data_IF_045293811284
#
_entry.id   IF_045293811284
#
_cell.length_a   1.000
_cell.length_b   1.000
_cell.length_c   1.000
_cell.angle_alpha   90.00
_cell.angle_beta   90.00
_cell.angle_gamma   90.00
#
_symmetry.space_group_name_H-M   'P 1'
#
loop_
_entity.id
_entity.type
_entity.pdbx_description
1 polymer ?
#
# COMPACT_ATOMS: atom_id res chain seq x y z
N UNK A 1 -8.31 -49.20 -55.52
CA UNK A 1 -9.31 -48.29 -55.64
C UNK A 1 -9.39 -46.54 -55.07
N UNK A 2 -8.97 -46.05 -56.40
CA UNK A 2 -9.04 -45.09 -57.66
C UNK A 2 -10.01 -44.60 -57.10
N UNK A 3 -9.82 -42.85 -57.36
CA UNK A 3 -9.60 -42.29 -58.54
C UNK A 3 -9.94 -40.62 -57.66
N UNK A 4 -10.42 -39.57 -57.84
CA UNK A 4 -9.40 -38.78 -58.78
C UNK A 4 -9.43 -37.48 -58.17
N UNK A 5 -8.99 -36.32 -58.66
CA UNK A 5 -8.57 -34.51 -58.39
C UNK A 5 -10.08 -34.13 -59.20
N UNK A 6 -9.85 -32.91 -58.94
CA UNK A 6 -10.49 -31.81 -59.25
C UNK A 6 -9.34 -30.62 -58.70
N UNK A 7 -8.76 -29.89 -59.90
CA UNK A 7 -7.76 -28.65 -59.46
C UNK A 7 -9.00 -27.79 -60.62
N UNK A 8 -9.45 -26.74 -60.14
CA UNK A 8 -10.14 -25.47 -60.72
C UNK A 8 -9.49 -24.33 -60.37
N UNK A 9 -8.42 -23.53 -61.09
CA UNK A 9 -7.32 -22.06 -61.55
C UNK A 9 -8.73 -21.13 -61.77
N UNK A 10 -9.12 -20.28 -61.25
CA UNK A 10 -9.47 -18.90 -62.27
C UNK A 10 -8.61 -17.74 -62.11
N UNK A 11 -8.66 -16.82 -62.88
CA UNK A 11 -7.54 -16.04 -63.20
C UNK A 11 -7.91 -14.69 -62.81
N UNK A 12 -6.63 -13.85 -62.57
CA UNK A 12 -6.58 -12.38 -62.21
C UNK A 12 -7.69 -11.50 -63.03
N UNK A 13 -7.72 -10.46 -62.82
CA UNK A 13 -8.43 -9.26 -63.19
C UNK A 13 -7.77 -8.27 -62.82
N UNK A 14 -6.82 -7.15 -63.49
CA UNK A 14 -6.46 -6.20 -63.02
C UNK A 14 -7.32 -5.42 -63.53
N UNK A 15 -8.11 -4.23 -63.29
CA UNK A 15 -8.25 -3.23 -63.79
C UNK A 15 -8.02 -1.56 -62.96
N UNK A 16 -7.19 -0.52 -63.02
CA UNK A 16 -6.82 0.49 -63.19
C UNK A 16 -7.77 1.47 -63.44
N UNK A 17 -7.81 2.45 -62.61
CA UNK A 17 -8.41 3.71 -62.95
C UNK A 17 -8.63 4.79 -61.59
N UNK A 18 -8.64 4.88 -61.10
CA UNK A 18 -8.13 6.80 -61.26
C UNK A 18 -9.81 7.33 -61.20
N UNK A 19 -9.64 8.57 -59.65
CA UNK A 19 -10.77 9.57 -59.65
C UNK A 19 -10.66 10.28 -58.69
N UNK A 20 -10.72 11.58 -58.52
CA UNK A 20 -10.48 12.29 -57.45
C UNK A 20 -11.32 12.39 -56.25
N UNK A 21 -11.11 12.92 -54.80
CA UNK A 21 -11.95 13.53 -54.45
C UNK A 21 -13.03 13.48 -53.65
N UNK A 22 -13.27 13.08 -52.43
CA UNK A 22 -14.34 13.48 -51.28
C UNK A 22 -13.94 13.17 -50.07
N UNK A 23 -13.92 14.36 -49.47
CA UNK A 23 -14.03 14.84 -47.94
C UNK A 23 -14.65 13.68 -47.28
N UNK A 24 -13.49 12.67 -46.81
CA UNK A 24 -13.75 11.67 -45.33
C UNK A 24 -14.14 12.70 -43.87
N UNK A 25 -15.35 12.80 -43.86
CA UNK A 25 -15.78 13.18 -42.32
C UNK A 25 -14.79 12.08 -41.16
N UNK A 26 -13.92 12.39 -40.29
CA UNK A 26 -13.41 11.20 -39.94
C UNK A 26 -14.50 11.57 -38.15
N UNK A 27 -14.70 10.62 -38.02
CA UNK A 27 -15.28 9.63 -36.71
C UNK A 27 -14.11 9.62 -36.06
N UNK A 28 -14.21 10.75 -35.47
CA UNK A 28 -12.72 10.58 -33.97
C UNK A 28 -13.40 9.38 -32.93
N UNK A 29 -12.64 8.49 -33.07
CA UNK A 29 -12.31 7.44 -32.75
C UNK A 29 -11.57 7.62 -31.17
N UNK A 30 -12.50 7.90 -30.09
CA UNK A 30 -11.63 7.93 -28.91
C UNK A 30 -10.72 6.63 -28.48
N UNK A 31 -10.08 6.32 -29.08
CA UNK A 31 -8.99 5.34 -28.87
C UNK A 31 -7.77 6.38 -28.37
N UNK A 32 -7.41 6.66 -27.12
CA UNK A 32 -6.22 7.20 -26.22
C UNK A 32 -5.13 6.28 -27.03
N UNK A 33 -3.34 7.01 -27.55
CA UNK A 33 -2.80 6.28 -27.89
C UNK A 33 -2.02 5.28 -26.99
N UNK A 34 -2.04 3.89 -27.91
CA UNK A 34 -1.48 3.07 -27.07
C UNK A 34 0.24 2.86 -26.70
N UNK A 35 0.34 3.12 -25.52
CA UNK A 35 1.42 3.48 -25.21
C UNK A 35 2.04 1.72 -25.01
N UNK A 36 3.18 2.01 -25.12
CA UNK A 36 4.44 0.29 -24.84
C UNK A 36 5.67 0.55 -23.93
N UNK A 37 6.14 -0.08 -23.10
CA UNK A 37 7.29 0.04 -22.49
C UNK A 37 6.96 -0.59 -20.98
N UNK A 38 8.09 -0.26 -19.98
CA UNK A 38 8.09 -0.69 -18.96
C UNK A 38 8.29 0.56 -17.27
N UNK A 39 7.52 -0.17 -16.69
CA UNK A 39 7.77 0.70 -15.84
C UNK A 39 8.07 0.14 -14.47
N UNK A 40 8.88 0.50 -14.04
CA UNK A 40 10.16 0.06 -12.98
C UNK A 40 9.37 0.70 -11.15
N UNK A 41 8.67 0.01 -10.19
CA UNK A 41 8.19 0.53 -9.23
C UNK A 41 9.10 -0.35 -7.92
N UNK A 42 10.13 0.05 -6.87
CA UNK A 42 10.11 -1.06 -6.14
C UNK A 42 10.42 0.06 -4.53
N UNK A 43 10.47 -0.55 -3.67
CA UNK A 43 10.55 -0.34 -2.22
C UNK A 43 9.84 -0.51 -1.15
N UNK A 44 9.03 -0.08 -0.39
CA UNK A 44 7.79 -0.33 0.57
C UNK A 44 7.00 -1.80 0.65
N UNK A 45 7.46 -2.63 1.33
CA UNK A 45 6.38 -3.59 1.27
C UNK A 45 4.94 -3.58 1.70
N UNK A 46 4.51 -2.76 2.65
CA UNK A 46 3.31 -2.20 2.52
C UNK A 46 3.01 -1.42 1.64
N UNK A 47 3.68 -0.18 0.58
CA UNK A 47 3.03 0.02 -0.03
C UNK A 47 2.82 -0.57 -1.38
N UNK A 48 3.74 -1.79 -1.55
CA UNK A 48 3.72 -2.50 -2.88
C UNK A 48 1.89 -3.17 -2.97
N UNK A 49 1.54 -3.27 -2.15
CA UNK A 49 0.06 -3.76 -2.50
C UNK A 49 -1.05 -2.63 -3.36
N UNK A 50 -0.50 -1.46 -3.03
CA UNK A 50 -0.97 -0.11 -3.97
C UNK A 50 -0.63 0.37 -4.90
N UNK A 51 0.80 -0.26 -5.07
CA UNK A 51 1.22 0.35 -6.45
C UNK A 51 1.05 -1.74 -7.73
N UNK A 52 0.66 -2.46 -7.11
CA UNK A 52 0.07 -3.71 -7.30
C UNK A 52 -1.11 -3.47 -8.02
N UNK A 53 -2.01 -2.91 -7.29
CA UNK A 53 -3.52 -2.43 -7.78
C UNK A 53 -3.51 -1.57 -8.81
N UNK A 54 -2.85 -0.55 -8.65
CA UNK A 54 -2.85 0.43 -9.95
C UNK A 54 -2.36 -0.24 -10.84
N UNK A 55 -1.07 -1.06 -11.04
CA UNK A 55 -0.73 -1.88 -12.18
C UNK A 55 -2.04 -2.73 -12.90
N UNK A 56 -2.30 -3.61 -12.11
CA UNK A 56 -3.14 -4.39 -12.16
C UNK A 56 -4.56 -3.60 -13.14
N UNK A 57 -4.99 -2.42 -12.41
CA UNK A 57 -5.92 -1.72 -13.42
C UNK A 57 -5.79 -1.28 -14.19
N UNK A 58 -3.79 -0.40 -14.70
CA UNK A 58 -3.90 0.24 -15.78
C UNK A 58 -3.66 -0.77 -16.77
N UNK A 59 -3.40 -1.81 -16.69
CA UNK A 59 -2.73 -2.98 -17.21
C UNK A 59 -4.29 -3.20 -18.55
N UNK A 60 -5.76 -3.42 -17.89
CA UNK A 60 -6.65 -2.95 -18.66
C UNK A 60 -6.98 -2.11 -19.55
N UNK A 61 -6.35 -1.07 -19.63
CA UNK A 61 -6.31 0.22 -20.38
C UNK A 61 -5.02 0.47 -21.28
N UNK A 62 -3.81 0.08 -20.69
CA UNK A 62 -2.70 0.25 -21.12
C UNK A 62 -1.58 -1.54 -21.50
N UNK A 63 -2.37 -2.36 -22.10
CA UNK A 63 -1.47 -3.70 -21.72
C UNK A 63 -0.33 -3.81 -22.37
N UNK A 64 0.19 -2.88 -23.31
CA UNK A 64 1.70 -3.24 -23.53
C UNK A 64 2.32 -2.45 -23.07
N UNK A 65 2.14 -1.86 -21.59
CA UNK A 65 2.67 -1.33 -20.91
C UNK A 65 3.35 -2.37 -19.69
N UNK A 66 4.13 -2.70 -19.37
CA UNK A 66 4.60 -3.50 -18.38
C UNK A 66 5.30 -3.02 -17.08
N UNK A 67 4.12 -2.44 -15.94
CA UNK A 67 4.75 -2.51 -14.67
C UNK A 67 5.11 -3.28 -13.64
N UNK A 68 6.50 -2.90 -13.26
CA UNK A 68 6.95 -3.73 -12.02
C UNK A 68 7.04 -3.63 -10.61
N UNK A 69 6.61 -4.06 -9.93
CA UNK A 69 6.88 -3.87 -8.60
C UNK A 69 7.39 -4.56 -7.76
N UNK A 70 8.36 -3.88 -7.16
CA UNK A 70 9.70 -5.04 -6.08
C UNK A 70 9.47 -4.30 -4.93
N UNK A 71 10.18 -5.16 -3.54
CA UNK A 71 9.35 -5.01 -2.29
C UNK A 71 10.99 -5.32 -1.96
N UNK A 72 11.99 -4.09 -1.81
CA UNK A 72 13.36 -4.49 -0.86
C UNK A 72 13.20 -3.03 0.42
N UNK A 73 12.23 -3.08 0.84
CA UNK A 73 12.08 -2.16 1.75
C UNK A 73 12.24 -0.78 1.14
N UNK A 74 11.46 0.18 2.31
CA UNK A 74 12.08 1.77 2.14
C UNK A 74 13.31 2.20 1.63
N UNK A 75 14.07 1.68 2.56
CA UNK A 75 14.90 1.87 2.92
C UNK A 75 16.29 1.59 0.91
N UNK A 76 15.75 0.41 0.63
CA UNK A 76 16.25 -0.30 -0.47
C UNK A 76 15.97 0.08 -1.58
N UNK A 77 14.70 0.58 -1.34
CA UNK A 77 13.96 1.19 -3.08
C UNK A 77 14.79 2.28 -2.81
N UNK A 78 14.50 3.33 -1.97
CA UNK A 78 15.42 5.08 -2.24
C UNK A 78 16.62 4.67 -2.59
N UNK A 79 17.64 3.50 -2.23
CA UNK A 79 18.85 3.05 -2.42
C UNK A 79 18.96 3.23 -4.30
N UNK A 80 17.77 1.78 -4.80
CA UNK A 80 17.55 1.91 -6.14
C UNK A 80 17.04 2.80 -6.79
N UNK A 81 16.77 4.09 -6.31
CA UNK A 81 15.91 4.92 -6.85
C UNK A 81 16.94 6.15 -7.25
N UNK A 82 17.49 6.40 -6.11
CA UNK A 82 18.59 7.65 -5.58
C UNK A 82 20.02 7.11 -6.86
N UNK A 83 20.23 5.77 -7.68
CA UNK A 83 20.98 5.25 -8.43
C UNK A 83 20.39 5.31 -9.97
N UNK A 84 19.21 5.35 -9.81
CA UNK A 84 18.32 5.59 -11.18
C UNK A 84 18.05 4.30 -11.48
N UNK A 85 17.99 3.32 -10.96
CA UNK A 85 17.83 1.83 -10.96
C UNK A 85 15.87 1.27 -11.15
N UNK A 86 15.60 2.23 -10.61
CA UNK A 86 13.85 2.24 -10.65
C UNK A 86 13.17 3.96 -11.01
N UNK A 87 11.84 3.97 -11.33
CA UNK A 87 10.90 5.24 -11.94
C UNK A 87 10.55 5.52 -10.80
N UNK A 88 9.88 4.57 -10.04
CA UNK A 88 9.36 5.50 -8.86
C UNK A 88 9.58 4.29 -7.64
N UNK A 89 9.85 4.99 -6.44
CA UNK A 89 10.48 4.63 -5.42
C UNK A 89 9.03 4.68 -4.55
N UNK A 90 8.50 2.74 -3.63
CA UNK A 90 7.37 2.79 -2.70
C UNK A 90 8.06 3.23 -1.50
N UNK A 91 7.28 3.91 -0.80
CA UNK A 91 7.89 4.45 0.62
C UNK A 91 6.92 4.78 1.94
N UNK A 92 7.06 3.92 3.01
CA UNK A 92 6.66 4.41 4.12
C UNK A 92 6.58 5.02 5.46
N UNK A 93 7.06 5.55 5.08
CA UNK A 93 8.37 7.00 5.47
C UNK A 93 8.31 8.21 4.56
N UNK A 94 8.68 9.35 4.84
CA UNK A 94 8.92 10.29 3.93
C UNK A 94 10.58 10.16 4.08
N UNK A 95 11.37 10.43 3.19
CA UNK A 95 13.10 10.44 2.86
C UNK A 95 13.17 11.04 3.51
N UNK A 96 14.51 10.53 4.27
CA UNK A 96 15.71 11.07 4.58
C UNK A 96 16.74 11.85 4.41
N UNK A 97 17.58 13.00 5.22
CA UNK A 97 18.55 13.55 4.56
C UNK A 97 19.48 12.95 3.85
N UNK A 98 19.66 11.41 4.40
CA UNK A 98 21.02 10.78 3.17
C UNK A 98 20.69 10.21 2.46
N UNK A 99 18.78 9.68 2.42
CA UNK A 99 18.92 9.39 0.95
C UNK A 99 18.28 10.70 0.14
N UNK A 100 18.38 12.16 0.57
CA UNK A 100 18.03 13.06 -0.35
C UNK A 100 19.34 13.46 -1.16
N UNK A 101 20.60 13.82 0.03
CA UNK A 101 21.61 13.58 -0.62
C UNK A 101 22.26 12.50 -1.28
N UNK A 102 21.82 11.60 -1.38
CA UNK A 102 22.41 10.43 -2.20
C UNK A 102 21.41 10.45 -4.05
N UNK A 103 20.24 11.04 -3.83
CA UNK A 103 19.60 11.40 -4.60
C UNK A 103 19.92 12.86 -5.84
N UNK A 104 20.57 13.49 -4.70
CA UNK A 104 21.42 14.93 -4.99
C UNK A 104 22.71 14.52 -6.25
N UNK A 105 23.29 13.58 -5.00
CA UNK A 105 24.78 13.44 -5.64
C UNK A 105 24.60 12.65 -7.29
N UNK A 106 23.42 12.22 -7.71
CA UNK A 106 23.15 11.29 -8.96
C UNK A 106 21.84 12.50 -9.73
N UNK A 107 21.89 13.73 -9.33
CA UNK A 107 21.34 14.46 -10.03
C UNK A 107 20.05 13.78 -10.38
N UNK A 108 19.21 13.36 -9.48
CA UNK A 108 17.40 12.84 -9.39
C UNK A 108 16.85 13.71 -8.48
N UNK A 109 16.19 14.44 -9.12
CA UNK A 109 15.10 15.35 -8.63
C UNK A 109 13.37 14.60 -8.25
N UNK A 110 12.36 14.41 -7.56
CA UNK A 110 11.33 13.98 -7.77
C UNK A 110 10.58 14.66 -6.75
N UNK A 111 9.15 13.66 -7.09
CA UNK A 111 8.14 14.51 -6.66
C UNK A 111 7.90 13.56 -4.95
N UNK A 112 6.99 13.92 -3.82
CA UNK A 112 6.75 13.35 -2.88
C UNK A 112 5.42 13.42 -3.26
N UNK A 113 4.87 11.95 -3.45
CA UNK A 113 3.39 12.08 -3.34
C UNK A 113 2.50 11.11 -2.14
N UNK A 114 1.71 11.57 -1.46
CA UNK A 114 1.32 10.95 -0.49
C UNK A 114 0.00 10.10 -0.89
N UNK A 115 -0.25 9.24 -1.15
CA UNK A 115 -1.30 7.98 -1.66
C UNK A 115 -2.29 7.18 -1.52
N UNK A 116 -1.66 7.04 0.37
CA UNK A 116 -2.99 6.45 1.58
C UNK A 116 -2.44 6.75 2.33
N UNK A 117 -3.30 6.69 3.95
CA UNK A 117 -3.49 7.03 5.14
C UNK A 117 -2.80 4.93 5.41
N UNK A 118 -1.92 4.99 6.21
CA UNK A 118 -2.18 3.37 7.04
C UNK A 118 -2.43 3.34 8.38
N UNK A 119 -3.30 2.56 9.03
CA UNK A 119 -3.70 2.49 10.33
C UNK A 119 -3.55 1.12 10.70
N UNK A 120 -2.97 0.83 11.91
CA UNK A 120 -3.31 -0.80 12.91
C UNK A 120 -3.89 -0.26 14.04
N UNK A 121 -4.25 -1.16 14.13
CA UNK A 121 -5.70 -1.33 15.00
C UNK A 121 -5.06 -2.25 16.19
N UNK A 122 -5.09 -1.76 17.55
CA UNK A 122 -5.05 -3.06 18.09
C UNK A 122 -5.92 -3.42 18.72
N UNK A 123 -6.69 -4.65 18.64
CA UNK A 123 -7.99 -4.74 19.24
C UNK A 123 -7.80 -5.70 20.19
N UNK A 124 -9.30 -6.24 21.28
CA UNK A 124 -9.13 -7.01 22.01
C UNK A 124 -10.45 -7.59 22.25
N UNK A 125 -10.95 -8.78 22.77
CA UNK A 125 -11.95 -9.52 23.02
C UNK A 125 -12.99 -8.99 23.59
N UNK A 126 -14.28 -8.35 22.74
CA UNK A 126 -14.91 -8.11 24.25
C UNK A 126 -15.44 -7.96 25.52
N UNK A 127 -14.85 -9.30 25.88
CA UNK A 127 -15.09 -9.61 27.52
C UNK A 127 -14.04 -8.78 28.20
N UNK A 128 -13.02 -8.36 27.59
CA UNK A 128 -11.79 -7.65 27.72
C UNK A 128 -12.50 -5.84 28.17
N UNK A 129 -13.24 -5.82 29.16
CA UNK A 129 -14.38 -4.65 29.41
C UNK A 129 -13.77 -3.68 30.41
N UNK A 130 -12.43 -4.01 30.64
CA UNK A 130 -11.59 -3.18 32.06
C UNK A 130 -10.92 -2.34 31.15
N UNK A 131 -10.39 -2.72 30.51
CA UNK A 131 -9.33 -1.42 29.58
C UNK A 131 -9.83 -0.94 28.08
N UNK A 132 -9.83 0.54 28.10
CA UNK A 132 -10.07 1.12 26.39
C UNK A 132 -8.80 1.74 26.42
N UNK A 133 -8.19 2.05 27.13
CA UNK A 133 -6.62 2.50 26.51
C UNK A 133 -5.79 1.82 26.90
N UNK A 134 -4.57 1.79 26.08
CA UNK A 134 -2.97 1.29 26.52
C UNK A 134 -2.05 2.33 25.97
N UNK A 135 -1.04 2.31 26.72
CA UNK A 135 0.42 3.38 26.39
C UNK A 135 0.94 2.76 25.04
N UNK A 136 1.81 3.15 24.39
CA UNK A 136 2.55 2.85 23.55
C UNK A 136 3.93 2.27 24.27
N UNK A 137 3.96 2.58 25.59
CA UNK A 137 5.46 1.17 26.44
C UNK A 137 4.29 0.42 27.35
N UNK A 138 2.93 0.23 27.87
CA UNK A 138 2.36 -0.95 27.80
C UNK A 138 2.67 -1.94 26.44
N UNK A 139 2.31 -1.33 25.53
CA UNK A 139 2.48 -2.03 24.18
C UNK A 139 3.32 -2.86 23.76
N UNK A 140 4.42 -1.90 24.17
CA UNK A 140 6.44 -2.40 23.84
C UNK A 140 5.95 -3.60 25.14
N UNK A 141 5.90 -3.55 26.65
CA UNK A 141 6.16 -4.37 27.32
C UNK A 141 5.50 -5.62 26.86
N UNK A 142 4.13 -5.90 26.22
CA UNK A 142 3.70 -7.04 25.67
C UNK A 142 4.48 -7.39 24.66
N UNK A 143 4.77 -6.89 23.88
CA UNK A 143 4.93 -7.29 22.67
C UNK A 143 6.39 -7.35 21.97
N UNK A 144 7.26 -6.55 23.32
CA UNK A 144 8.64 -6.64 23.15
C UNK A 144 9.36 -8.35 22.76
N UNK A 145 10.60 -7.88 22.32
CA UNK A 145 11.21 -9.44 22.24
C UNK A 145 11.43 -10.07 23.40
N UNK A 146 12.00 -9.29 24.20
CA UNK A 146 12.17 -9.77 25.54
C UNK A 146 10.44 -9.98 26.68
N UNK A 147 9.36 -9.65 26.15
CA UNK A 147 8.32 -9.94 26.68
C UNK A 147 7.89 -11.55 27.16
N UNK A 148 7.49 -11.56 28.56
CA UNK A 148 7.45 -12.27 29.26
C UNK A 148 5.82 -12.95 29.66
N UNK A 149 5.08 -11.36 29.64
CA UNK A 149 3.80 -11.22 29.95
C UNK A 149 3.25 -12.03 29.11
N UNK A 150 2.27 -12.81 30.21
CA UNK A 150 1.31 -13.98 29.73
C UNK A 150 -0.66 -13.69 30.46
N UNK A 151 -0.32 -12.79 31.49
CA UNK A 151 -1.67 -11.98 32.11
C UNK A 151 -1.66 -10.63 32.30
N UNK A 152 -3.22 -10.46 32.27
CA UNK A 152 -3.68 -8.90 31.84
C UNK A 152 -3.00 -8.44 33.24
N UNK A 153 -3.17 -9.15 34.11
CA UNK A 153 -2.40 -8.32 35.84
C UNK A 153 -0.65 -7.81 35.86
N UNK A 154 -0.27 -8.69 34.85
CA UNK A 154 1.70 -8.68 34.37
C UNK A 154 0.97 -7.22 33.73
N UNK A 155 0.53 -6.47 32.46
CA UNK A 155 0.47 -5.13 32.17
C UNK A 155 0.14 -4.58 33.01
N UNK A 156 -1.26 -4.29 33.92
CA UNK A 156 -1.19 -3.54 34.65
C UNK A 156 -1.93 -4.08 36.23
N UNK A 157 -1.10 -4.32 37.33
CA UNK A 157 -2.00 -4.72 38.63
C UNK A 157 -3.26 -4.16 38.86
N UNK A 158 -3.66 -3.29 38.02
CA UNK A 158 -5.63 -2.86 38.35
C UNK A 158 -6.29 -3.72 37.76
N UNK A 159 -5.69 -4.44 36.56
CA UNK A 159 -6.21 -5.35 35.46
C UNK A 159 -6.41 -6.62 36.53
N UNK A 160 -7.92 -7.60 36.03
CA UNK A 160 -7.85 -8.93 36.54
C UNK A 160 -7.06 -9.73 36.43
N UNK A 161 -7.04 -10.92 36.86
CA UNK A 161 -6.23 -11.88 36.45
C UNK A 161 -6.85 -12.97 35.95
N UNK A 162 -6.36 -12.65 34.64
CA UNK A 162 -7.05 -13.41 33.02
C UNK A 162 -5.78 -13.02 32.35
N UNK A 163 -5.49 -14.23 31.24
CA UNK A 163 -3.90 -14.75 30.65
C UNK A 163 -4.82 -14.33 29.51
N UNK A 164 -3.55 -13.46 29.25
CA UNK A 164 -3.40 -12.70 27.92
C UNK A 164 -3.28 -13.69 26.76
N UNK A 165 -3.45 -13.95 25.83
CA UNK A 165 -3.39 -14.68 24.59
C UNK A 165 -3.43 -13.68 22.99
N UNK A 166 -2.05 -13.98 22.89
CA UNK A 166 -1.66 -13.22 21.75
C UNK A 166 -1.84 -13.56 20.08
N UNK A 167 -2.40 -12.66 19.30
CA UNK A 167 -2.31 -12.89 17.81
C UNK A 167 -2.28 -11.52 17.36
N UNK A 168 -1.21 -12.22 15.93
CA UNK A 168 -0.58 -10.27 15.35
C UNK A 168 -0.30 -11.24 13.42
N UNK A 169 0.15 -10.36 13.23
CA UNK A 169 0.82 -10.60 11.82
C UNK A 169 1.61 -11.58 11.79
N UNK A 170 1.92 -11.88 10.86
CA UNK A 170 3.22 -13.00 10.41
C UNK A 170 4.73 -12.17 10.16
N UNK A 171 5.61 -12.75 10.10
CA UNK A 171 7.00 -11.89 9.61
C UNK A 171 7.48 -11.71 8.39
N UNK A 172 5.92 -12.13 7.53
CA UNK A 172 6.73 -11.30 5.97
C UNK A 172 5.70 -10.72 5.35
N UNK A 173 4.95 -10.17 6.53
CA UNK A 173 3.56 -8.61 6.49
C UNK A 173 4.53 -7.53 6.74
N UNK A 174 3.72 -6.29 6.08
CA UNK A 174 4.62 -4.96 6.24
C UNK A 174 3.90 -4.56 7.84
N UNK A 175 2.52 -4.96 8.22
CA UNK A 175 1.79 -4.94 9.62
C UNK A 175 3.22 -5.06 10.68
N UNK A 176 3.56 -6.47 10.55
CA UNK A 176 4.64 -6.78 11.43
C UNK A 176 5.62 -5.83 11.77
N UNK A 177 6.12 -5.53 10.33
CA UNK A 177 6.93 -4.51 10.36
C UNK A 177 6.86 -3.24 10.94
N UNK A 178 6.06 -2.62 10.27
CA UNK A 178 5.19 -1.15 10.84
C UNK A 178 5.06 -1.30 12.72
N UNK A 179 4.26 -2.68 13.47
CA UNK A 179 3.82 -2.60 14.32
C UNK A 179 5.66 -2.57 15.25
N UNK A 180 6.16 -3.54 14.89
CA UNK A 180 8.05 -3.62 15.21
C UNK A 180 8.49 -2.69 15.41
N UNK A 181 8.58 -1.46 14.85
CA UNK A 181 9.13 -0.39 14.31
C UNK A 181 8.63 0.41 15.54
N UNK A 182 7.27 0.57 15.23
CA UNK A 182 7.08 1.72 15.95
C UNK A 182 6.72 1.88 17.44
N UNK A 183 6.24 0.45 18.13
CA UNK A 183 5.87 -0.09 19.07
C UNK A 183 7.13 -0.55 19.99
N UNK A 184 8.11 -1.22 19.23
CA UNK A 184 9.60 -2.06 19.73
C UNK A 184 10.94 -1.28 19.95
N UNK A 185 10.44 -0.60 18.61
CA UNK A 185 11.72 0.78 18.32
C UNK A 185 12.53 -0.33 16.95
N UNK A 186 12.37 -1.23 16.79
CA UNK A 186 12.77 -1.68 15.63
C UNK A 186 11.92 -2.65 15.12
N UNK A 187 12.52 -2.61 13.76
CA UNK A 187 11.52 -3.71 12.33
C UNK A 187 12.11 -4.73 12.75
N UNK A 188 10.97 -6.11 12.76
CA UNK A 188 11.48 -7.12 12.73
C UNK A 188 11.63 -7.65 14.32
N UNK A 189 11.81 -6.98 15.41
CA UNK A 189 11.94 -7.19 16.79
C UNK A 189 10.77 -7.18 17.69
N UNK A 190 10.88 -8.95 17.53
CA UNK A 190 9.23 -9.07 18.74
C UNK A 190 9.31 -10.32 19.15
N UNK A 191 8.62 -10.77 20.50
CA UNK A 191 8.47 -11.58 21.20
C UNK A 191 8.10 -13.14 19.89
N UNK A 192 8.22 -14.33 19.97
CA UNK A 192 7.79 -15.09 19.57
C UNK A 192 7.25 -16.33 19.93
N UNK A 193 6.08 -16.12 20.83
CA UNK A 193 5.28 -16.75 21.34
C UNK A 193 3.73 -16.59 21.53
N UNK A 194 3.68 -15.78 20.53
CA UNK A 194 2.27 -15.26 20.36
C UNK A 194 1.45 -16.29 19.17
N UNK A 195 0.48 -15.76 18.22
CA UNK A 195 0.05 -17.07 17.46
C UNK A 195 0.17 -16.30 16.26
N UNK A 196 1.32 -16.01 15.52
CA UNK A 196 1.21 -15.47 14.04
C UNK A 196 0.25 -15.73 12.85
N UNK A 197 -0.29 -15.07 11.80
CA UNK A 197 -0.29 -15.03 10.54
C UNK A 197 -0.26 -14.18 9.98
N UNK A 198 -0.76 -14.33 8.34
CA UNK A 198 -0.30 -13.40 7.30
C UNK A 198 -1.76 -13.23 6.62
N UNK A 199 -2.95 -14.31 7.62
CA UNK A 199 -4.17 -14.09 7.10
C UNK A 199 -4.83 -13.41 8.53
N UNK A 200 -5.40 -11.94 8.35
CA UNK A 200 -6.04 -11.15 9.23
C UNK A 200 -7.23 -11.84 9.38
N UNK A 201 -7.96 -12.50 8.52
CA UNK A 201 -9.14 -13.23 9.29
C UNK A 201 -8.95 -14.60 10.44
N UNK A 202 -8.00 -14.82 10.41
CA UNK A 202 -7.25 -15.67 11.29
C UNK A 202 -7.09 -15.52 12.44
N UNK A 203 -6.29 -14.01 12.72
CA UNK A 203 -5.98 -13.32 13.76
C UNK A 203 -7.28 -12.50 14.61
N UNK A 204 -8.35 -12.42 13.55
CA UNK A 204 -9.74 -11.76 13.99
C UNK A 204 -10.33 -13.35 14.80
N UNK A 205 -10.43 -14.48 14.09
CA UNK A 205 -11.01 -15.73 14.69
C UNK A 205 -10.44 -15.41 15.49
N UNK A 206 -8.96 -15.74 15.74
CA UNK A 206 -8.22 -16.24 17.09
C UNK A 206 -8.39 -15.13 18.82
N UNK A 207 -9.10 -13.90 17.92
CA UNK A 207 -9.48 -12.92 19.02
C UNK A 207 -10.83 -13.01 19.32
N UNK A 208 -11.66 -13.03 19.00
CA UNK A 208 -12.92 -13.51 19.48
C UNK A 208 -13.28 -14.80 19.94
N UNK A 209 -12.30 -15.93 19.78
CA UNK A 209 -11.99 -17.05 20.20
C UNK A 209 -11.51 -17.30 21.38
N UNK A 210 -11.13 -16.19 21.84
CA UNK A 210 -10.61 -16.22 23.62
C UNK A 210 -11.14 -15.01 24.57
N UNK A 211 -11.46 -14.89 25.34
CA UNK A 211 -12.12 -14.00 26.15
C UNK A 211 -11.38 -12.87 26.70
N UNK A 212 -9.83 -13.45 27.02
CA UNK A 212 -8.61 -12.60 27.22
C UNK A 212 -7.82 -12.28 26.04
N UNK A 213 -8.13 -12.34 24.55
CA UNK A 213 -7.28 -12.57 23.67
C UNK A 213 -6.52 -10.61 23.15
N UNK A 214 -6.29 -10.42 22.92
CA UNK A 214 -5.24 -9.37 21.83
C UNK A 214 -4.39 -9.74 20.76
N UNK A 215 -5.18 -8.60 19.81
CA UNK A 215 -4.32 -8.69 18.65
C UNK A 215 -4.10 -7.87 17.80
N UNK A 216 -3.22 -7.01 16.74
CA UNK A 216 -3.07 -5.91 15.83
C UNK A 216 -3.85 -6.76 14.61
N UNK A 217 -3.60 -5.66 13.53
CA UNK A 217 -4.14 -5.63 12.00
C UNK A 217 -4.67 -4.39 11.48
N UNK A 218 -4.56 -4.19 10.16
CA UNK A 218 -4.87 -3.20 8.93
C UNK A 218 -6.16 -2.85 9.59
N UNK A 219 -6.02 -1.16 10.06
CA UNK A 219 -7.81 -0.24 10.68
C UNK A 219 -9.26 -1.10 9.37
N UNK A 220 -8.98 -1.45 8.46
CA UNK A 220 -10.27 -2.07 7.10
C UNK A 220 -10.52 -3.44 7.68
N UNK A 221 -9.47 -3.52 8.34
CA UNK A 221 -10.29 -5.09 8.68
C UNK A 221 -11.27 -5.18 9.79
N UNK A 222 -10.39 -4.28 10.92
CA UNK A 222 -11.12 -4.21 12.43
C UNK A 222 -12.78 -3.07 11.83
N UNK A 223 -12.78 -2.28 10.51
CA UNK A 223 -14.06 -1.39 10.25
C UNK A 223 -14.71 -2.89 10.06
N UNK A 224 -14.64 -3.49 9.20
CA UNK A 224 -15.19 -5.29 8.99
C UNK A 224 -15.83 -5.98 9.58
N UNK A 225 -14.94 -5.87 10.56
CA UNK A 225 -15.23 -6.60 12.29
C UNK A 225 -15.88 -6.29 13.63
N UNK A 226 -16.06 -5.09 13.51
CA UNK A 226 -16.16 -3.93 14.53
C UNK A 226 -17.53 -4.46 15.55
N UNK A 227 -18.40 -5.20 15.27
CA UNK A 227 -19.33 -5.74 15.85
C UNK A 227 -19.04 -6.95 16.82
N UNK A 228 -17.76 -7.52 16.04
CA UNK A 228 -16.94 -8.71 16.87
C UNK A 228 -15.82 -8.37 18.06
N UNK A 229 -15.05 -7.02 17.51
CA UNK A 229 -14.23 -6.65 18.15
C UNK A 229 -14.04 -5.76 19.19
N UNK A 230 -13.85 -5.36 19.62
CA UNK A 230 -13.26 -4.38 20.66
C UNK A 230 -11.63 -3.13 20.43
N UNK A 231 -11.47 -2.20 19.60
CA UNK A 231 -10.40 -2.11 19.18
C UNK A 231 -9.98 -0.95 20.57
N UNK A 232 -8.63 -1.17 20.83
CA UNK A 232 -7.99 -0.19 21.80
C UNK A 232 -7.93 1.30 21.84
N UNK A 233 -7.95 2.30 22.23
CA UNK A 233 -7.69 3.77 21.88
C UNK A 233 -5.93 3.50 22.43
N UNK A 234 -4.92 4.25 21.68
CA UNK A 234 -3.44 4.66 21.93
C UNK A 234 -3.22 5.51 23.11
N UNK A 235 -2.09 5.89 23.49
CA UNK A 235 -1.84 7.09 24.73
C UNK A 235 -0.32 6.58 24.21
N UNK A 236 0.40 7.64 22.94
CA UNK A 236 1.72 7.94 22.68
C UNK A 236 1.84 9.61 23.33
N UNK A 237 1.71 9.47 24.73
CA UNK A 237 1.95 10.72 25.79
C UNK A 237 1.04 12.14 25.75
N UNK A 238 0.33 11.98 24.67
CA UNK A 238 -0.59 13.21 24.84
C UNK A 238 -2.01 12.72 24.75
N UNK A 239 -2.79 11.62 25.30
CA UNK A 239 -3.35 11.18 25.54
C UNK A 239 -4.23 10.03 24.52
N UNK A 240 -5.01 9.23 24.86
CA UNK A 240 -5.98 8.09 24.43
C UNK A 240 -6.25 8.48 23.34
N UNK A 241 -6.23 8.27 21.85
CA UNK A 241 -6.59 8.26 20.94
C UNK A 241 -7.62 6.88 19.91
N UNK A 242 -8.68 6.86 19.77
CA UNK A 242 -9.63 6.36 19.21
C UNK A 242 -9.04 6.09 17.38
N UNK A 243 -8.93 4.67 17.10
CA UNK A 243 -8.63 4.26 15.66
C UNK A 243 -9.83 4.82 14.75
N UNK A 244 -10.05 5.54 14.18
CA UNK A 244 -11.10 6.18 13.17
C UNK A 244 -10.14 6.57 11.56
N UNK A 245 -11.04 6.68 10.29
CA UNK A 245 -10.72 7.18 9.28
C UNK A 245 -10.00 9.05 9.84
N UNK A 246 -10.89 9.57 10.20
CA UNK A 246 -10.30 10.93 10.66
C UNK A 246 -9.40 10.90 11.54
N UNK A 247 -8.59 10.03 12.64
CA UNK A 247 -7.50 10.21 13.06
C UNK A 247 -6.43 9.29 12.51
N UNK A 248 -6.60 8.36 11.80
CA UNK A 248 -5.48 7.92 10.44
C UNK A 248 -4.65 9.16 9.50
N UNK A 249 -6.22 10.10 9.07
CA UNK A 249 -5.73 11.06 8.63
C UNK A 249 -4.85 12.40 8.55
N UNK A 250 -5.85 12.58 9.96
CA UNK A 250 -4.85 13.83 10.67
C UNK A 250 -3.53 13.22 11.35
N UNK A 251 -3.04 11.74 11.59
CA UNK A 251 -1.87 11.65 12.04
C UNK A 251 -2.33 11.56 13.39
N UNK A 252 -3.18 11.80 13.78
CA UNK A 252 -2.99 11.97 15.35
C UNK A 252 -3.76 10.52 16.48
N UNK A 253 -3.90 9.74 15.66
CA UNK A 253 -3.24 8.20 16.18
C UNK A 253 -2.38 7.79 15.78
N UNK A 254 -1.39 8.27 16.26
CA UNK A 254 0.45 8.03 16.98
C UNK A 254 0.45 7.13 17.52
N UNK A 255 1.49 6.19 17.61
CA UNK A 255 2.35 5.91 16.20
C UNK A 255 1.63 4.92 15.12
N UNK A 256 0.40 4.54 15.78
CA UNK A 256 -0.12 3.66 14.77
C UNK A 256 -0.80 4.00 13.97
N UNK A 257 -1.06 5.44 13.10
CA UNK A 257 -1.17 5.73 11.48
C UNK A 257 0.04 6.48 11.43
N UNK A 258 0.18 6.16 9.98
CA UNK A 258 1.30 7.10 8.92
C UNK A 258 0.70 7.30 7.06
N UNK A 259 1.27 8.28 6.78
CA UNK A 259 1.06 8.26 5.45
C UNK A 259 1.97 7.43 4.62
N UNK A 260 1.30 6.98 3.57
CA UNK A 260 2.17 5.90 2.45
C UNK A 260 2.44 7.06 1.31
N UNK A 261 3.67 6.67 0.59
CA UNK A 261 4.17 7.68 -0.44
C UNK A 261 4.87 6.60 -1.29
N UNK A 262 4.58 7.59 -2.61
CA UNK A 262 5.37 7.12 -3.84
C UNK A 262 6.20 8.27 -4.72
N UNK A 263 7.49 7.96 -5.55
CA UNK A 263 7.96 8.53 -5.27
C UNK A 263 8.67 8.67 -7.10
N UNK A 264 8.19 9.42 -7.85
CA UNK A 264 8.65 10.00 -9.41
C UNK A 264 9.49 10.17 -9.27
N UNK A 265 10.63 9.72 -10.34
CA UNK A 265 11.53 10.60 -10.62
C UNK A 265 11.73 11.83 -11.74
N UNK A 266 12.05 12.88 -11.69
CA UNK A 266 12.53 13.55 -12.99
C UNK A 266 12.79 12.80 -14.21
N UNK A 267 13.85 12.16 -14.23
CA UNK A 267 13.96 11.22 -15.44
C UNK A 267 13.34 10.09 -15.92
N UNK A 268 12.45 9.58 -14.97
CA UNK A 268 11.85 8.67 -15.50
C UNK A 268 10.26 9.01 -16.21
N UNK A 269 9.73 10.52 -15.53
CA UNK A 269 8.75 11.37 -16.24
C UNK A 269 9.24 11.64 -17.45
N UNK A 270 10.80 11.91 -18.30
CA UNK A 270 10.56 11.62 -19.86
C UNK A 270 9.98 10.89 -20.39
N UNK A 271 9.37 10.09 -19.87
CA UNK A 271 8.81 8.57 -20.75
C UNK A 271 7.57 8.62 -20.67
N UNK A 272 6.60 8.41 -21.75
CA UNK A 272 5.25 9.16 -21.75
C UNK A 272 4.25 7.62 -20.99
N UNK A 273 5.25 6.96 -21.07
CA UNK A 273 4.01 5.06 -20.31
C UNK A 273 4.17 6.07 -18.53
N UNK A 274 5.71 6.39 -18.56
CA UNK A 274 5.70 7.03 -17.20
C UNK A 274 4.32 7.73 -16.04
N UNK A 275 4.39 8.97 -17.02
CA UNK A 275 3.38 10.02 -16.91
C UNK A 275 2.36 9.49 -16.76
N UNK A 276 1.84 8.70 -17.61
CA UNK A 276 0.54 8.22 -18.05
C UNK A 276 -0.29 7.21 -16.54
N UNK A 277 1.28 6.49 -16.31
CA UNK A 277 0.87 5.47 -15.21
C UNK A 277 0.52 5.99 -13.95
N UNK A 278 1.43 7.14 -13.86
CA UNK A 278 1.08 8.16 -12.53
C UNK A 278 -0.10 9.16 -12.03
N UNK A 279 -0.19 9.45 -13.82
CA UNK A 279 -1.82 10.09 -13.94
C UNK A 279 -2.62 9.08 -13.57
N UNK A 280 -2.84 8.19 -14.71
CA UNK A 280 -3.71 7.39 -14.02
C UNK A 280 -3.55 7.09 -12.36
N UNK A 281 -2.59 7.21 -11.58
CA UNK A 281 -2.61 6.19 -10.33
C UNK A 281 -3.41 7.36 -9.11
N UNK A 282 -3.41 8.54 -9.95
CA UNK A 282 -3.78 9.56 -8.76
C UNK A 282 -5.00 9.56 -9.07
N UNK A 283 -5.78 9.71 -10.78
CA UNK A 283 -6.68 9.48 -11.20
C UNK A 283 -7.92 8.52 -10.59
N UNK A 284 -7.06 7.30 -10.09
CA UNK A 284 -8.23 5.94 -10.19
C UNK A 284 -7.55 5.94 -8.38
N UNK A 285 -6.84 6.72 -7.89
CA UNK A 285 -6.53 6.84 -6.04
C UNK A 285 -7.54 6.02 -5.35
N UNK A 286 -8.94 6.41 -5.41
CA UNK A 286 -9.85 5.99 -4.85
C UNK A 286 -10.13 4.45 -5.08
N UNK A 287 -10.13 4.25 -6.26
CA UNK A 287 -10.56 2.68 -6.45
C UNK A 287 -9.26 1.58 -5.57
N UNK A 288 -7.85 2.02 -6.25
CA UNK A 288 -6.24 1.80 -5.76
C UNK A 288 -6.47 1.73 -4.08
N UNK A 289 -6.92 2.46 -3.65
CA UNK A 289 -6.81 2.34 -2.07
C UNK A 289 -7.67 1.56 -1.54
N UNK A 290 -8.86 1.38 -2.04
CA UNK A 290 -9.88 0.58 -1.46
C UNK A 290 -9.66 -1.01 -2.02
N UNK A 291 -8.95 -1.51 -3.12
CA UNK A 291 -8.45 -2.73 -3.41
C UNK A 291 -7.21 -3.05 -2.46
N UNK A 292 -6.42 -2.31 -2.49
CA UNK A 292 -5.28 -2.50 -1.03
C UNK A 292 -5.71 -2.41 0.09
N UNK A 293 -7.28 -2.53 0.52
CA UNK A 293 -7.32 -2.41 2.07
C UNK A 293 -6.99 -0.60 2.69
N UNK A 294 -6.35 -0.07 2.47
CA UNK A 294 -5.94 1.16 3.13
C UNK A 294 -6.84 2.19 3.28
N UNK A 295 -6.38 3.54 4.30
CA UNK A 295 -7.39 4.45 4.51
C UNK A 295 -7.86 5.56 3.52
N UNK A 296 -8.47 5.92 3.23
CA UNK A 296 -8.80 7.01 1.79
C UNK A 296 -7.79 7.83 2.08
N UNK A 297 -7.69 8.80 1.10
CA UNK A 297 -6.92 10.27 1.40
C UNK A 297 -8.30 11.65 1.28
N UNK A 298 -7.57 12.18 2.10
CA UNK A 298 -9.23 13.55 2.22
C UNK A 298 -8.46 14.38 1.11
N UNK A 299 -10.10 15.36 0.74
CA UNK A 299 -10.21 15.98 -0.41
C UNK A 299 -8.63 16.88 -0.52
N UNK A 300 -7.90 17.27 0.60
CA UNK A 300 -7.25 18.28 0.88
C UNK A 300 -5.48 17.10 0.27
N UNK A 301 -5.62 16.33 0.32
CA UNK A 301 -4.43 15.17 0.00
C UNK A 301 -4.39 15.00 -1.02
N UNK A 302 -5.81 14.72 -1.79
CA UNK A 302 -6.08 14.64 -3.65
C UNK A 302 -5.27 15.66 -4.07
N UNK A 303 -5.76 16.91 -4.05
CA UNK A 303 -5.46 18.47 -4.13
C UNK A 303 -3.75 18.00 -4.18
N UNK A 304 -3.10 18.35 -3.22
CA UNK A 304 -1.67 18.29 -2.68
C UNK A 304 -0.78 17.19 -3.91
N UNK A 305 -1.50 16.03 -3.63
CA UNK A 305 -0.76 14.76 -4.75
C UNK A 305 -0.98 15.32 -5.68
N UNK A 306 -2.33 15.89 -6.78
CA UNK A 306 -2.58 16.24 -8.54
C UNK A 306 -1.01 17.54 -8.30
N UNK A 307 -0.83 18.60 -7.43
CA UNK A 307 -0.20 19.82 -7.72
C UNK A 307 1.06 19.04 -7.20
N UNK A 308 1.58 18.23 -6.70
CA UNK A 308 2.84 17.91 -6.63
C UNK A 308 3.35 17.05 -7.70
N UNK A 309 2.70 16.14 -8.48
CA UNK A 309 2.82 15.87 -9.51
C UNK A 309 3.29 16.51 -10.56
N UNK A 310 2.00 17.57 -11.15
CA UNK A 310 2.37 18.74 -12.14
C UNK A 310 3.48 19.79 -12.10
N UNK A 311 3.66 19.18 -10.57
CA UNK A 311 5.14 20.76 -10.59
C UNK A 311 6.42 19.62 -10.83
N UNK A 312 6.47 18.55 -10.60
CA UNK A 312 7.38 17.92 -11.10
C UNK A 312 7.46 17.68 -12.96
N UNK A 313 6.20 17.33 -13.53
CA UNK A 313 6.12 17.87 -15.03
C UNK A 313 6.32 18.82 -15.69
N UNK A 314 6.22 20.09 -14.81
CA UNK A 314 6.15 21.44 -15.76
C UNK A 314 7.84 22.03 -16.15
#
# INVERSE_FOLDING_TARGET
MSALAAVSAFALVLTSCGGEDAGSSGSGDGGGDQLSGEVKVDGSSTVAPLSEAAAALYAEEQPEVNVTVGTSGTGGGFEKFCNGETDVSDASRPIKDEEIAACEANSISYAELIVANDALTVVVNPAVDFVDCLTVEQLNAIWGPDSTIANWNEVDPSFPDLPLDLYGAGTDSGTFDYFTDVINGEEGASRTDYTPSEDDNTTVQGVVGSDGAMGYFGFTYFEENADSLKALEIDNGDGCVAPSVETAQDGSYAPLSRPLFIYPSDKAIERPEVVDFINFYIENIDDIVTEAQYVPLTDEQKATLAEEFDALTA
#
